data_IF_671540271449
#
_entry.id   IF_671540271449
#
_cell.length_a   1.000
_cell.length_b   1.000
_cell.length_c   1.000
_cell.angle_alpha   90.00
_cell.angle_beta   90.00
_cell.angle_gamma   90.00
#
_symmetry.space_group_name_H-M   'P 1'
#
loop_
_entity.id
_entity.type
_entity.pdbx_description
1 polymer ?
#
# COMPACT_ATOMS: atom_id res chain seq x y z
N UNK A 1 11.96 6.14 1.53
CA UNK A 1 10.41 6.68 1.31
C UNK A 1 9.82 6.09 0.48
N UNK A 2 8.78 5.90 0.61
CA UNK A 2 7.55 4.76 -0.15
C UNK A 2 6.79 5.84 -1.59
N UNK A 3 7.18 5.32 -2.30
CA UNK A 3 6.55 6.00 -3.85
C UNK A 3 4.96 5.73 -3.88
N UNK A 4 4.28 6.42 -3.28
CA UNK A 4 2.73 6.29 -2.74
C UNK A 4 2.30 6.56 -4.44
N UNK A 5 2.64 6.94 -5.07
CA UNK A 5 1.96 7.41 -6.59
C UNK A 5 2.19 5.92 -7.28
N UNK A 6 2.96 5.27 -7.36
CA UNK A 6 3.27 3.87 -8.09
C UNK A 6 2.30 3.11 -6.94
N UNK A 7 2.61 2.99 -5.79
CA UNK A 7 1.46 1.86 -4.68
C UNK A 7 0.38 1.97 -5.53
N UNK A 8 -0.37 3.49 -5.65
CA UNK A 8 -1.57 3.72 -6.10
C UNK A 8 -1.74 2.93 -7.15
N UNK A 9 -1.03 2.88 -8.06
CA UNK A 9 -1.33 2.48 -9.72
C UNK A 9 -1.08 1.57 -9.36
N UNK A 10 -0.53 0.60 -8.61
CA UNK A 10 -0.45 -0.70 -8.79
C UNK A 10 -1.56 -1.16 -7.97
N UNK A 11 -2.23 -1.00 -6.77
CA UNK A 11 -3.52 -1.55 -6.26
C UNK A 11 -4.46 -1.16 -7.73
N UNK A 12 -4.60 -0.37 -8.00
CA UNK A 12 -5.67 -0.08 -8.94
C UNK A 12 -5.20 -1.59 -10.60
N UNK A 13 -3.66 -1.53 -10.41
CA UNK A 13 -3.64 -2.29 -11.58
C UNK A 13 -4.07 -3.33 -10.95
N UNK A 14 -3.86 -4.28 -10.22
CA UNK A 14 -4.28 -5.55 -9.97
C UNK A 14 -5.78 -5.56 -9.04
N UNK A 15 -6.59 -4.02 -9.87
CA UNK A 15 -7.68 -4.66 -9.56
C UNK A 15 -8.85 -4.58 -8.06
N UNK A 16 -7.74 -3.94 -7.30
CA UNK A 16 -8.58 -3.34 -6.10
C UNK A 16 -8.77 -2.10 -6.05
N UNK A 17 -9.27 -1.96 -5.16
CA UNK A 17 -9.64 -0.06 -4.59
C UNK A 17 -8.85 0.55 -3.49
N UNK A 18 -8.70 1.51 -2.77
CA UNK A 18 -7.57 1.75 -1.85
C UNK A 18 -8.51 1.44 -0.44
N UNK A 19 -9.45 1.24 -0.78
CA UNK A 19 -10.98 0.69 0.48
C UNK A 19 -10.70 -0.45 1.09
N UNK A 20 -10.57 -1.57 0.07
CA UNK A 20 -10.57 -2.88 -0.01
C UNK A 20 -9.24 -3.03 0.23
N UNK A 21 -8.03 -2.51 0.05
CA UNK A 21 -6.54 -2.45 0.83
C UNK A 21 -6.60 -2.23 2.13
N UNK A 22 -7.09 -1.01 2.37
CA UNK A 22 -7.70 -0.72 3.86
C UNK A 22 -8.27 -1.81 4.75
N UNK A 23 -8.93 -2.57 4.24
CA UNK A 23 -9.55 -3.74 5.04
C UNK A 23 -9.32 -4.76 5.02
N UNK A 24 -8.37 -5.16 3.96
CA UNK A 24 -7.33 -5.83 3.73
C UNK A 24 -6.26 -5.96 5.83
N UNK A 25 -5.74 -4.79 5.30
CA UNK A 25 -4.43 -4.40 6.18
C UNK A 25 -5.14 -4.49 7.65
N UNK A 26 -7.10 -4.09 8.12
CA UNK A 26 -7.42 -3.77 9.29
C UNK A 26 -6.83 -2.36 9.61
N UNK A 27 -7.22 -1.47 9.03
CA UNK A 27 -7.64 -0.41 9.35
C UNK A 27 -8.81 0.35 8.51
N UNK A 28 -9.18 1.50 8.66
CA UNK A 28 -10.17 2.44 8.04
C UNK A 28 -9.70 2.90 7.07
N UNK A 29 -10.44 3.40 6.17
CA UNK A 29 -10.10 3.98 4.65
C UNK A 29 -9.21 5.02 5.27
N UNK A 30 -9.97 6.08 6.24
CA UNK A 30 -9.05 7.58 6.44
C UNK A 30 -7.67 6.99 6.81
N UNK A 31 -7.47 6.12 7.75
CA UNK A 31 -6.06 6.15 8.17
C UNK A 31 -5.21 5.12 6.98
N UNK A 32 -5.99 4.47 6.19
CA UNK A 32 -4.93 4.03 5.38
C UNK A 32 -4.92 5.72 4.06
N UNK A 33 -5.60 6.32 4.04
CA UNK A 33 -5.41 7.29 3.11
C UNK A 33 -4.34 8.35 3.55
N UNK A 34 -4.45 8.89 4.88
CA UNK A 34 -3.59 9.59 5.95
C UNK A 34 -2.46 8.83 5.66
N UNK A 35 -1.96 7.62 5.59
CA UNK A 35 -0.71 6.96 5.87
C UNK A 35 -0.25 7.18 4.01
N UNK A 36 -1.01 7.31 3.27
CA UNK A 36 -1.13 7.11 1.71
C UNK A 36 -0.29 8.47 1.39
N UNK A 37 -1.39 9.58 2.72
CA UNK A 37 -1.08 10.83 1.84
C UNK A 37 1.06 11.06 2.49
N UNK A 38 0.79 10.48 3.98
CA UNK A 38 2.14 10.74 4.54
C UNK A 38 3.39 10.53 3.60
N UNK A 39 3.07 8.88 3.59
CA UNK A 39 4.02 8.50 2.85
C UNK A 39 4.95 7.56 4.15
N UNK A 40 4.14 6.90 4.30
CA UNK A 40 4.47 6.02 5.44
C UNK A 40 3.48 5.48 6.48
N UNK A 41 4.08 3.91 6.50
CA UNK A 41 3.89 2.58 6.86
C UNK A 41 4.57 1.78 7.75
N UNK A 42 3.80 1.29 8.65
CA UNK A 42 4.72 0.59 9.50
C UNK A 42 5.34 -0.55 8.57
N UNK A 43 6.37 -1.55 9.42
CA UNK A 43 6.56 -3.23 8.51
C UNK A 43 5.55 -4.27 8.28
N UNK A 44 5.24 -4.10 9.10
CA UNK A 44 4.15 -5.40 9.06
C UNK A 44 3.11 -4.79 7.54
N UNK A 45 2.24 -3.69 8.03
CA UNK A 45 1.42 -2.85 6.49
C UNK A 45 2.45 -3.35 5.63
N UNK A 46 3.76 -2.96 5.72
CA UNK A 46 4.14 -3.42 3.79
C UNK A 46 4.42 -4.50 3.56
N UNK A 47 4.40 -4.92 4.64
CA UNK A 47 4.54 -7.00 4.85
C UNK A 47 3.13 -7.34 3.76
N UNK A 48 2.29 -6.81 4.59
CA UNK A 48 0.70 -7.45 4.15
C UNK A 48 0.39 -6.71 2.78
N UNK A 49 0.85 -5.74 2.64
CA UNK A 49 0.56 -5.32 0.93
C UNK A 49 1.55 -6.05 -0.15
N UNK A 50 2.83 -6.44 0.64
CA UNK A 50 3.17 -6.65 -0.40
C UNK A 50 2.67 -8.26 -0.89
N UNK A 51 2.45 -8.89 0.36
CA UNK A 51 1.58 -10.22 -0.09
C UNK A 51 0.41 -10.15 -1.19
N UNK A 52 -0.31 -9.21 -0.15
CA UNK A 52 -1.64 -8.76 -0.94
C UNK A 52 -1.75 -8.73 -2.28
N UNK A 53 -0.80 -7.67 -2.70
CA UNK A 53 -0.88 -7.53 -4.09
C UNK A 53 0.18 -8.06 -5.21
N UNK A 54 0.87 -9.06 -4.23
CA UNK A 54 2.12 -9.99 -4.81
C UNK A 54 2.95 -9.32 -5.31
N UNK A 55 3.17 -8.19 -4.81
CA UNK A 55 4.23 -7.14 -5.17
C UNK A 55 5.93 -7.98 -5.38
N UNK A 56 6.04 -8.16 -7.02
CA UNK A 56 7.32 -8.45 -6.99
C UNK A 56 8.75 -7.54 -6.89
N UNK A 57 8.90 -6.24 -6.31
CA UNK A 57 10.32 -5.79 -6.73
C UNK A 57 9.79 -4.66 -5.35
N UNK A 58 9.44 -5.25 -4.49
CA UNK A 58 9.20 -4.50 -3.27
C UNK A 58 9.93 -3.07 -2.68
N UNK A 59 11.53 -3.12 -3.60
CA UNK A 59 12.58 -2.05 -3.23
C UNK A 59 11.98 -0.94 -3.99
N UNK A 60 11.39 -1.04 -5.07
CA UNK A 60 10.71 0.15 -6.47
C UNK A 60 9.95 0.41 -5.34
N UNK A 61 9.16 0.21 -4.80
CA UNK A 61 7.86 1.00 -4.46
C UNK A 61 8.48 1.38 -2.71
N UNK A 62 8.80 0.94 -1.90
CA UNK A 62 8.84 0.85 -0.42
C UNK A 62 10.12 1.38 0.11
N UNK A 63 11.24 1.51 -0.64
CA UNK A 63 12.24 2.14 -0.44
C UNK A 63 13.40 2.49 -1.51
N UNK A 64 12.26 3.34 -2.20
CA UNK A 64 12.78 4.51 -3.17
C UNK A 64 13.62 5.86 -2.72
#
# INVERSE_FOLDING_TARGET
MIDTSRLRGLIAEKGYSQRKIAFMLGMSEKTFYDKMKKGVFDSDEISQMIIALNIEKPMDIFFT
#
